data_IF_161247727726
#
_entry.id   IF_161247727726
#
_cell.length_a   1.000
_cell.length_b   1.000
_cell.length_c   1.000
_cell.angle_alpha   90.00
_cell.angle_beta   90.00
_cell.angle_gamma   90.00
#
_symmetry.space_group_name_H-M   'P 1'
#
loop_
_entity.id
_entity.type
_entity.pdbx_description
1 polymer ?
#
# COMPACT_ATOMS: atom_id res chain seq x y z
N UNK A 1 -8.30 -0.61 -21.80
CA UNK A 1 -7.15 -0.35 -20.55
C UNK A 1 -5.71 -1.10 -21.10
N UNK A 2 -4.53 -0.33 -20.82
CA UNK A 2 -2.70 -0.76 -20.69
C UNK A 2 -2.58 -1.10 -20.19
N UNK A 3 -2.43 -2.19 -19.67
CA UNK A 3 -1.54 -2.92 -18.33
C UNK A 3 -0.62 -2.72 -17.97
N UNK A 4 0.01 -2.71 -16.32
CA UNK A 4 0.77 -1.80 -16.08
C UNK A 4 2.23 -3.31 -16.45
N UNK A 5 2.96 -2.72 -17.63
CA UNK A 5 3.78 -3.67 -18.05
C UNK A 5 5.36 -3.60 -16.79
N UNK A 6 5.75 -4.76 -16.59
CA UNK A 6 6.49 -5.16 -15.63
C UNK A 6 7.30 -6.19 -15.71
N UNK A 7 8.67 -6.84 -16.44
CA UNK A 7 9.29 -7.77 -16.86
C UNK A 7 9.58 -8.49 -15.55
N UNK A 8 9.93 -10.01 -15.40
CA UNK A 8 10.04 -10.12 -14.67
C UNK A 8 11.71 -10.36 -13.71
N UNK A 9 12.43 -9.74 -14.70
CA UNK A 9 13.45 -9.78 -14.59
C UNK A 9 13.37 -8.42 -13.09
N UNK A 10 13.31 -7.57 -13.92
CA UNK A 10 12.93 -6.54 -12.75
C UNK A 10 11.95 -6.59 -11.70
N UNK A 11 11.25 -7.37 -11.84
CA UNK A 11 10.31 -8.15 -10.65
C UNK A 11 11.53 -8.72 -9.59
N UNK A 12 12.14 -9.73 -10.04
CA UNK A 12 13.24 -10.24 -9.01
C UNK A 12 14.29 -9.11 -8.63
N UNK A 13 14.85 -8.65 -9.33
CA UNK A 13 15.72 -7.32 -9.24
C UNK A 13 15.26 -6.62 -7.83
N UNK A 14 14.01 -5.72 -7.93
CA UNK A 14 13.00 -5.09 -6.96
C UNK A 14 12.43 -6.03 -6.11
N UNK A 15 13.09 -7.19 -5.79
CA UNK A 15 12.52 -7.69 -4.81
C UNK A 15 10.85 -7.84 -4.61
N UNK A 16 10.31 -7.23 -5.50
CA UNK A 16 8.99 -6.83 -4.99
C UNK A 16 7.83 -7.55 -4.19
N UNK A 17 8.08 -8.99 -4.50
CA UNK A 17 7.09 -10.05 -4.04
C UNK A 17 7.54 -10.85 -3.14
N UNK A 18 9.04 -10.56 -2.79
CA UNK A 18 9.50 -11.60 -1.87
C UNK A 18 8.91 -11.76 -0.78
N UNK A 19 8.42 -13.03 -0.07
CA UNK A 19 8.29 -12.89 1.44
C UNK A 19 9.06 -13.31 2.74
N UNK A 20 10.42 -13.14 2.27
CA UNK A 20 11.58 -13.20 3.14
C UNK A 20 12.03 -12.55 4.28
N UNK A 21 11.50 -11.03 4.44
CA UNK A 21 11.56 -10.45 5.47
C UNK A 21 12.59 -9.13 5.29
N UNK A 22 13.15 -9.20 4.33
CA UNK A 22 13.16 -7.70 3.63
C UNK A 22 13.13 -7.37 1.85
N UNK A 23 11.58 -8.22 1.53
CA UNK A 23 11.29 -7.65 0.28
C UNK A 23 10.46 -6.26 0.43
N UNK A 24 10.27 -5.93 -0.62
CA UNK A 24 9.48 -4.40 -0.60
C UNK A 24 7.76 -4.80 -0.16
N UNK A 25 6.96 -6.27 -0.37
CA UNK A 25 5.94 -6.35 0.00
C UNK A 25 6.06 -6.02 1.37
N UNK A 26 7.05 -7.17 1.78
CA UNK A 26 6.84 -7.33 3.30
C UNK A 26 7.21 -5.96 4.30
N UNK A 27 8.08 -5.12 3.62
CA UNK A 27 8.24 -3.88 4.29
C UNK A 27 6.47 -2.72 4.32
N UNK A 28 5.93 -2.85 3.40
CA UNK A 28 4.90 -2.41 2.74
C UNK A 28 3.48 -3.39 3.84
N UNK A 29 3.61 -4.38 4.04
CA UNK A 29 2.66 -5.70 4.66
C UNK A 29 2.30 -4.82 6.25
N UNK A 30 1.24 -4.24 6.69
CA UNK A 30 1.05 -3.62 7.95
C UNK A 30 -0.10 -4.42 8.26
N UNK A 31 -0.85 -5.21 7.35
CA UNK A 31 -2.05 -5.62 7.01
C UNK A 31 -2.64 -6.86 8.76
N UNK A 32 -4.15 -6.94 8.64
CA UNK A 32 -3.65 -7.71 9.92
C UNK A 32 -4.30 -8.97 10.19
N UNK A 33 -5.02 -8.96 8.89
CA UNK A 33 -5.64 -10.20 8.37
C UNK A 33 -5.05 -10.83 7.17
N UNK A 34 -5.19 -11.92 6.93
CA UNK A 34 -4.66 -12.69 5.95
C UNK A 34 -5.54 -12.22 4.47
N UNK A 35 -6.57 -12.05 4.74
CA UNK A 35 -7.52 -11.78 3.72
C UNK A 35 -7.02 -10.42 3.02
N UNK A 36 -6.48 -9.74 3.95
CA UNK A 36 -6.11 -8.12 3.42
C UNK A 36 -4.75 -8.49 3.16
N UNK A 37 -3.95 -8.87 3.71
CA UNK A 37 -2.04 -9.65 3.00
C UNK A 37 -2.51 -9.75 1.84
N UNK A 38 -3.25 -10.49 1.10
CA UNK A 38 -3.88 -11.42 -0.33
C UNK A 38 -4.17 -10.13 -0.92
N UNK A 39 -5.46 -9.36 -0.49
CA UNK A 39 -5.40 -8.18 -0.86
C UNK A 39 -4.56 -7.39 -1.35
N UNK A 40 -3.61 -6.74 -0.61
CA UNK A 40 -2.33 -6.09 -0.63
C UNK A 40 -1.62 -6.44 -1.30
N UNK A 41 -1.13 -7.92 -1.35
CA UNK A 41 -0.20 -8.63 -2.70
C UNK A 41 -0.52 -8.20 -4.33
N UNK A 42 -2.00 -8.86 -4.01
CA UNK A 42 -2.60 -8.12 -5.47
C UNK A 42 -2.41 -7.18 -5.98
N UNK A 43 -2.44 -6.03 -5.78
CA UNK A 43 -2.03 -4.48 -5.63
C UNK A 43 -0.41 -4.47 -6.18
N UNK A 44 0.59 -5.45 -5.43
CA UNK A 44 1.80 -5.32 -5.88
C UNK A 44 1.69 -5.94 -7.19
N UNK A 45 1.21 -7.33 -7.24
CA UNK A 45 1.44 -7.67 -8.63
C UNK A 45 0.51 -7.35 -9.61
N UNK A 46 -0.17 -6.49 -9.34
CA UNK A 46 -0.73 -6.50 -10.88
C UNK A 46 -1.27 -4.98 -11.06
N UNK A 47 -0.04 -4.20 -10.91
CA UNK A 47 -0.59 -2.33 -10.57
C UNK A 47 -1.44 -1.86 -11.70
N UNK A 48 -2.39 -1.32 -11.01
CA UNK A 48 -3.51 -0.56 -11.79
C UNK A 48 -3.18 0.76 -12.67
N UNK A 49 -3.11 0.89 -13.80
CA UNK A 49 -3.01 2.04 -14.75
C UNK A 49 -3.95 3.09 -15.11
N UNK A 50 -5.28 2.44 -14.75
CA UNK A 50 -6.73 3.75 -14.07
C UNK A 50 -6.40 4.93 -13.78
N UNK A 51 -6.26 6.14 -13.91
CA UNK A 51 -5.89 7.61 -13.47
C UNK A 51 -6.73 7.54 -12.41
N UNK A 52 -8.41 7.22 -12.65
CA UNK A 52 -9.32 7.88 -11.53
C UNK A 52 -9.75 6.57 -10.66
N UNK A 53 -9.28 5.87 -10.71
CA UNK A 53 -9.13 4.52 -10.24
C UNK A 53 -7.79 4.66 -8.80
N UNK A 54 -6.85 5.15 -9.77
CA UNK A 54 -5.41 5.62 -8.61
C UNK A 54 -5.99 6.71 -7.44
N UNK A 55 -6.59 7.66 -8.40
CA UNK A 55 -6.89 9.27 -7.23
C UNK A 55 -7.89 8.52 -6.63
N UNK A 56 -9.00 8.01 -6.37
CA UNK A 56 -9.76 7.38 -5.38
C UNK A 56 -9.05 6.55 -4.56
N UNK A 57 -8.23 5.58 -4.81
CA UNK A 57 -7.34 4.35 -3.60
C UNK A 57 -6.66 5.76 -3.11
N UNK A 58 -5.78 6.83 -3.49
CA UNK A 58 -5.33 7.81 -2.92
C UNK A 58 -5.93 8.22 -1.94
N UNK A 59 -6.94 9.06 -2.18
CA UNK A 59 -8.38 9.63 -1.44
C UNK A 59 -8.82 9.22 -0.46
N UNK A 60 -8.73 7.45 -0.66
CA UNK A 60 -9.32 6.77 0.52
C UNK A 60 -8.14 6.63 1.35
N UNK A 61 -7.02 6.79 0.92
CA UNK A 61 -5.92 6.09 1.92
C UNK A 61 -5.43 7.41 2.67
N UNK A 62 -5.71 8.52 2.49
CA UNK A 62 -5.52 9.94 2.59
C UNK A 62 -6.51 10.57 3.64
N UNK A 63 -7.86 9.47 4.11
CA UNK A 63 -8.65 9.84 4.34
C UNK A 63 -8.61 9.27 6.19
N UNK A 64 -8.23 8.23 5.94
CA UNK A 64 -7.96 7.01 7.14
C UNK A 64 -6.45 7.60 7.99
N UNK A 65 -5.43 8.23 6.99
CA UNK A 65 -4.66 9.10 7.93
C UNK A 65 -4.96 9.78 8.32
N UNK A 66 -5.63 10.94 7.96
CA UNK A 66 -6.71 12.17 8.56
C UNK A 66 -7.49 11.94 9.79
N UNK A 67 -8.06 10.99 9.56
CA UNK A 67 -8.77 10.04 10.76
C UNK A 67 -8.01 10.16 12.25
N UNK A 68 -6.70 9.25 11.72
CA UNK A 68 -5.74 8.76 13.07
C UNK A 68 -5.06 9.34 13.31
N UNK A 69 -4.62 10.93 12.38
CA UNK A 69 -3.94 12.54 12.96
C UNK A 69 -5.22 13.15 13.93
N UNK A 70 -6.65 12.96 13.38
CA UNK A 70 -7.41 13.87 14.50
C UNK A 70 -7.57 12.85 15.96
N UNK A 71 -7.07 11.53 15.96
CA UNK A 71 -7.86 10.85 16.40
C UNK A 71 -6.36 10.93 17.90
N UNK A 72 -4.96 11.58 17.22
CA UNK A 72 -4.22 12.04 17.90
C UNK A 72 -4.56 13.49 18.88
N UNK A 73 -5.95 13.56 19.47
CA UNK A 73 -5.47 15.11 20.39
C UNK A 73 -4.70 14.54 21.33
N UNK A 74 -3.17 15.08 21.80
CA UNK A 74 -2.44 14.91 22.62
C UNK A 74 -3.49 15.96 24.00
N UNK A 75 -3.88 15.56 24.69
CA UNK A 75 -4.28 15.90 26.10
C UNK A 75 -2.83 17.36 26.35
N UNK A 76 -3.57 18.15 26.76
CA UNK A 76 -2.49 19.11 27.56
C UNK A 76 -1.04 20.00 26.77
N UNK A 77 -1.35 20.49 26.10
CA UNK A 77 -1.05 22.03 26.05
C UNK A 77 -2.04 23.20 26.25
N UNK A 78 -1.89 23.84 27.36
CA UNK A 78 -2.56 24.69 28.35
C UNK A 78 -0.93 25.39 28.39
N UNK A 79 -1.06 26.62 27.83
CA UNK A 79 -0.26 27.76 27.71
C UNK A 79 -0.83 28.65 29.06
#
# INVERSE_FOLDING_TARGET
MSDFYIDRDTLTDLRLLDKDGDGVFDFFNQTITKGDEEALFDIFRDPITDLEEIKRRQATIRFFFGLRAHRIQPGVWKI
#
